data_IF_402995480584
#
_entry.id   IF_402995480584
#
_cell.length_a   1.000
_cell.length_b   1.000
_cell.length_c   1.000
_cell.angle_alpha   90.00
_cell.angle_beta   90.00
_cell.angle_gamma   90.00
#
_symmetry.space_group_name_H-M   'P 1'
#
loop_
_entity.id
_entity.type
_entity.pdbx_description
1 polymer ?
#
# COMPACT_ATOMS: atom_id res chain seq x y z
N UNK A 1 -14.30 0.07 -12.39
CA UNK A 1 -14.44 1.02 -10.99
C UNK A 1 -12.92 1.30 -9.98
N UNK A 2 -12.57 0.39 -9.27
CA UNK A 2 -11.48 0.33 -8.56
C UNK A 2 -10.02 1.38 -9.18
N UNK A 3 -9.97 0.64 -10.71
CA UNK A 3 -8.46 1.33 -10.94
C UNK A 3 -8.81 3.12 -11.27
N UNK A 4 -9.83 3.42 -11.98
CA UNK A 4 -10.45 4.94 -11.79
C UNK A 4 -10.39 5.67 -10.54
N UNK A 5 -10.83 5.27 -9.59
CA UNK A 5 -11.13 5.75 -8.40
C UNK A 5 -9.83 5.69 -7.51
N UNK A 6 -9.32 4.50 -7.56
CA UNK A 6 -7.70 4.41 -7.22
C UNK A 6 -6.80 5.65 -7.83
N UNK A 7 -6.47 6.02 -8.82
CA UNK A 7 -5.86 6.95 -10.05
C UNK A 7 -6.45 8.25 -9.51
N UNK A 8 -7.94 8.58 -9.62
CA UNK A 8 -8.15 9.63 -8.73
C UNK A 8 -7.55 9.91 -7.70
N UNK A 9 -7.64 9.02 -6.54
CA UNK A 9 -7.49 9.51 -4.99
C UNK A 9 -5.54 9.56 -4.74
N UNK A 10 -4.98 8.75 -5.99
CA UNK A 10 -3.26 8.76 -6.44
C UNK A 10 -3.23 10.26 -6.61
N UNK A 11 -4.04 10.44 -7.74
CA UNK A 11 -3.72 12.11 -8.59
C UNK A 11 -3.63 13.41 -7.76
N UNK A 12 -4.82 12.86 -6.81
CA UNK A 12 -5.13 14.13 -6.00
C UNK A 12 -4.21 14.02 -4.60
N UNK A 13 -3.06 13.29 -4.45
CA UNK A 13 -2.25 13.39 -3.34
C UNK A 13 -0.88 13.64 -4.12
N UNK A 14 -0.23 13.52 -4.96
CA UNK A 14 0.66 13.98 -5.52
C UNK A 14 1.25 14.67 -5.27
N UNK A 15 0.51 15.93 -4.98
CA UNK A 15 0.98 17.38 -4.80
C UNK A 15 1.17 17.42 -3.33
N UNK A 16 1.17 16.25 -2.84
CA UNK A 16 2.10 16.06 -1.29
C UNK A 16 3.32 16.23 -1.39
N UNK A 17 3.85 17.20 -0.52
CA UNK A 17 5.47 17.66 -0.77
C UNK A 17 6.56 16.30 0.42
N UNK A 18 5.84 15.20 0.97
CA UNK A 18 6.76 14.18 1.80
C UNK A 18 6.66 13.42 0.70
N UNK A 19 7.02 12.04 1.68
CA UNK A 19 7.83 10.85 0.23
C UNK A 19 6.43 10.34 0.80
N UNK A 20 6.05 9.07 -0.73
CA UNK A 20 4.46 8.42 -0.74
C UNK A 20 4.63 7.18 -1.06
N UNK A 21 4.76 6.33 -0.12
CA UNK A 21 4.81 4.75 -0.28
C UNK A 21 2.99 4.68 -0.58
N UNK A 22 3.07 3.78 -1.89
CA UNK A 22 1.80 2.70 -2.03
C UNK A 22 1.92 1.52 -1.30
N UNK A 23 1.33 1.49 -0.64
CA UNK A 23 0.81 -0.06 -0.21
C UNK A 23 -0.69 -0.25 0.07
N UNK A 24 -0.66 -1.59 -0.11
CA UNK A 24 -2.40 -2.72 -0.27
C UNK A 24 -1.98 -3.80 -1.17
N UNK A 25 -3.38 -4.90 -0.75
CA UNK A 25 -3.57 -5.75 -2.05
C UNK A 25 -4.58 -5.69 -3.19
N UNK A 26 -4.10 -5.52 -3.88
CA UNK A 26 -4.68 -5.37 -5.09
C UNK A 26 -6.06 -6.24 -5.87
N UNK A 27 -5.87 -7.13 -4.94
CA UNK A 27 -6.78 -8.49 -5.38
C UNK A 27 -6.53 -8.76 -6.91
N UNK A 28 -5.31 -8.33 -7.63
CA UNK A 28 -5.35 -8.90 -9.06
C UNK A 28 -3.62 -9.46 -9.40
N UNK A 29 -3.59 -10.07 -9.88
CA UNK A 29 -2.13 -10.48 -10.18
C UNK A 29 -1.67 -9.30 -10.75
N UNK A 30 -0.21 -8.68 -10.27
CA UNK A 30 0.20 -7.46 -11.17
C UNK A 30 1.42 -7.62 -11.79
N UNK A 31 2.20 -8.94 -11.90
CA UNK A 31 2.67 -9.89 -12.72
C UNK A 31 2.88 -10.48 -13.32
N UNK A 32 1.09 -10.62 -13.82
CA UNK A 32 0.88 -11.34 -14.88
C UNK A 32 0.85 -10.17 -16.17
N UNK A 33 1.53 -10.66 -17.57
CA UNK A 33 1.76 -10.20 -18.23
C UNK A 33 0.21 -10.19 -19.31
N UNK A 34 -0.84 -10.94 -19.08
CA UNK A 34 -1.47 -11.32 -19.85
C UNK A 34 -2.89 -10.91 -19.07
N UNK A 35 -2.87 -10.10 -18.25
CA UNK A 35 -3.78 -9.45 -17.48
C UNK A 35 -4.02 -8.29 -18.13
N UNK A 36 -5.21 -7.54 -18.45
CA UNK A 36 -5.13 -6.24 -18.62
C UNK A 36 -5.34 -5.14 -17.39
N UNK A 37 -5.84 -5.43 -15.95
CA UNK A 37 -5.71 -4.71 -15.22
C UNK A 37 -4.49 -4.70 -14.64
N UNK A 38 -3.40 -5.15 -14.52
CA UNK A 38 -2.19 -5.90 -14.61
C UNK A 38 -1.67 -4.95 -15.10
N UNK A 39 -1.64 -4.72 -16.87
CA UNK A 39 -1.18 -3.82 -17.79
C UNK A 39 -1.00 -2.25 -17.47
N UNK A 40 -2.52 -2.00 -17.34
CA UNK A 40 -3.32 -0.72 -16.81
C UNK A 40 -2.48 0.06 -15.38
N UNK A 41 -2.11 -1.38 -14.27
CA UNK A 41 -1.96 -0.71 -13.26
C UNK A 41 -0.18 0.00 -13.23
N UNK A 42 0.69 -1.07 -14.52
CA UNK A 42 1.54 -0.60 -14.45
C UNK A 42 2.07 0.63 -15.05
N UNK A 43 1.18 0.58 -16.27
CA UNK A 43 1.26 1.56 -16.93
C UNK A 43 1.04 2.94 -16.21
N UNK A 44 0.40 2.82 -15.25
CA UNK A 44 -0.15 3.99 -14.18
C UNK A 44 1.32 4.66 -13.26
N UNK A 45 1.54 3.48 -12.87
CA UNK A 45 2.90 3.63 -11.95
C UNK A 45 4.25 4.35 -12.71
N UNK A 46 4.05 3.70 -13.76
CA UNK A 46 5.01 4.41 -14.72
C UNK A 46 5.20 5.64 -14.78
N UNK A 47 3.73 6.20 -15.35
CA UNK A 47 3.35 7.55 -15.37
C UNK A 47 3.32 8.50 -14.10
N UNK A 48 3.87 8.03 -12.84
CA UNK A 48 3.52 8.53 -12.03
C UNK A 48 5.45 8.31 -11.67
N UNK A 49 6.24 8.00 -12.03
CA UNK A 49 7.68 7.54 -11.56
C UNK A 49 7.56 6.82 -10.48
N UNK A 50 6.98 5.97 -10.02
CA UNK A 50 6.43 5.04 -9.06
C UNK A 50 7.11 3.86 -9.77
N UNK A 51 7.61 2.76 -8.58
CA UNK A 51 8.66 1.49 -8.66
C UNK A 51 7.82 0.25 -8.02
N UNK A 52 7.62 -0.48 -8.08
CA UNK A 52 6.75 -1.38 -7.44
C UNK A 52 7.74 -2.74 -7.08
N UNK A 53 7.87 -2.68 -6.04
CA UNK A 53 9.26 -2.98 -5.01
C UNK A 53 8.91 -4.51 -4.79
N UNK A 54 7.73 -4.98 -4.43
CA UNK A 54 7.62 -6.18 -3.97
C UNK A 54 8.51 -7.31 -5.25
N UNK A 55 9.55 -8.17 -5.00
CA UNK A 55 10.02 -9.04 -6.26
C UNK A 55 10.01 -10.04 -5.88
N UNK A 56 9.33 -10.98 -5.40
CA UNK A 56 8.76 -12.18 -5.11
C UNK A 56 7.30 -12.71 -5.00
N UNK A 57 6.41 -13.68 -5.64
CA UNK A 57 5.38 -13.91 -5.41
C UNK A 57 4.53 -13.68 -3.65
N UNK A 58 3.67 -13.64 -3.91
CA UNK A 58 3.10 -12.92 -2.21
C UNK A 58 1.81 -13.99 -1.92
N UNK A 59 1.36 -14.48 -3.44
CA UNK A 59 0.25 -15.37 -3.47
C UNK A 59 0.87 -16.95 -3.66
N UNK A 60 0.04 -17.89 -3.18
CA UNK A 60 -0.14 -19.29 -3.10
C UNK A 60 0.17 -20.07 -5.16
N UNK A 61 0.00 -18.76 -5.94
CA UNK A 61 -0.14 -19.36 -7.17
C UNK A 61 1.20 -18.63 -7.86
N UNK A 62 2.10 -18.45 -7.18
CA UNK A 62 3.30 -17.59 -7.93
C UNK A 62 2.76 -16.30 -7.96
N UNK A 63 2.16 -15.94 -8.24
CA UNK A 63 1.75 -14.28 -8.41
C UNK A 63 2.07 -12.93 -7.05
N UNK A 64 2.46 -12.20 -7.73
CA UNK A 64 1.86 -10.97 -6.65
C UNK A 64 0.84 -10.28 -6.92
N UNK A 65 0.34 -10.01 -5.69
CA UNK A 65 -1.19 -9.69 -5.31
C UNK A 65 -1.00 -8.24 -4.46
N UNK A 66 0.26 -8.16 -3.70
CA UNK A 66 0.37 -7.13 -3.14
C UNK A 66 1.82 -5.65 -3.45
N UNK A 67 0.90 -4.74 -2.76
CA UNK A 67 1.74 -3.68 -3.69
C UNK A 67 2.63 -2.79 -2.45
N UNK A 68 3.90 -2.55 -2.86
CA UNK A 68 4.74 -1.53 -2.28
C UNK A 68 5.42 -1.13 -3.24
N UNK A 69 4.71 0.21 -3.39
CA UNK A 69 5.42 0.96 -4.61
C UNK A 69 6.18 2.07 -3.80
N UNK A 70 6.98 2.74 -4.82
CA UNK A 70 7.40 4.28 -4.32
C UNK A 70 8.11 5.03 -5.70
N UNK A 71 8.46 6.57 -5.19
CA UNK A 71 9.02 6.81 -6.47
C UNK A 71 10.49 6.64 -6.03
N UNK A 72 10.53 6.79 -7.21
CA UNK A 72 12.33 6.42 -7.72
C UNK A 72 13.80 7.44 -7.05
N UNK A 73 12.89 8.24 -6.25
CA UNK A 73 13.46 9.23 -5.55
C UNK A 73 13.65 9.46 -4.27
N UNK A 74 12.60 8.24 -3.42
CA UNK A 74 12.69 8.13 -2.23
C UNK A 74 13.66 7.31 -1.34
N UNK A 75 13.60 6.85 0.05
CA UNK A 75 14.41 6.46 0.50
C UNK A 75 14.25 6.26 1.50
N UNK A 76 13.16 5.69 1.68
CA UNK A 76 12.27 4.64 2.50
C UNK A 76 12.64 3.15 2.87
N UNK A 77 12.89 2.85 1.60
CA UNK A 77 13.41 1.51 1.38
C UNK A 77 14.97 1.40 1.75
N UNK A 78 15.90 2.00 1.61
CA UNK A 78 16.74 2.47 1.99
C UNK A 78 17.57 2.03 3.62
N UNK A 79 16.92 2.74 4.11
CA UNK A 79 16.61 2.86 5.46
C UNK A 79 16.01 1.87 5.92
N UNK A 80 15.50 1.14 5.28
CA UNK A 80 14.82 -0.20 5.59
C UNK A 80 16.03 -1.40 5.53
N UNK A 81 16.39 -1.18 4.45
CA UNK A 81 17.85 -2.68 4.46
C UNK A 81 18.74 -2.47 4.96
N UNK A 82 18.97 -0.54 5.79
CA UNK A 82 19.93 -0.64 6.59
C UNK A 82 19.56 -1.50 8.19
N UNK A 83 18.64 -1.76 8.30
CA UNK A 83 18.18 -2.44 9.75
C UNK A 83 18.40 -3.95 9.50
N UNK A 84 18.65 -4.65 8.32
CA UNK A 84 19.48 -5.95 8.07
C UNK A 84 21.01 -6.05 8.42
N UNK A 85 21.47 -4.75 8.34
CA UNK A 85 22.66 -4.89 8.47
C UNK A 85 23.08 -4.10 9.73
N UNK A 86 22.24 -3.38 10.48
CA UNK A 86 22.80 -3.35 12.05
C UNK A 86 22.86 -4.28 12.85
N UNK A 87 23.95 -4.95 12.71
CA UNK A 87 24.60 -6.14 13.84
C UNK A 87 23.87 -6.69 14.60
N UNK A 88 23.00 -7.44 14.67
CA UNK A 88 22.07 -8.21 15.83
C UNK A 88 23.46 -8.49 16.41
N UNK A 89 23.46 -8.04 17.51
CA UNK A 89 24.41 -8.46 18.72
C UNK A 89 23.94 -9.80 19.12
N UNK A 90 24.96 -10.41 18.64
CA UNK A 90 25.27 -12.38 19.15
C UNK A 90 24.91 -12.68 20.19
N UNK A 91 23.29 -12.57 20.08
CA UNK A 91 22.58 -12.45 21.51
C UNK A 91 21.52 -13.33 21.14
N UNK A 92 21.28 -14.47 21.65
CA UNK A 92 20.23 -15.40 21.43
C UNK A 92 18.88 -15.09 22.07
N UNK A 93 18.88 -13.89 22.50
CA UNK A 93 17.69 -13.07 23.49
C UNK A 93 16.83 -12.85 22.61
N UNK A 94 15.76 -13.68 22.49
CA UNK A 94 14.56 -13.02 21.77
C UNK A 94 13.95 -11.66 21.74
N UNK A 95 13.73 -11.59 23.41
CA UNK A 95 13.02 -9.91 24.16
C UNK A 95 14.17 -9.09 23.38
N UNK A 96 15.57 -8.81 23.41
CA UNK A 96 16.46 -8.05 23.13
C UNK A 96 16.43 -7.69 21.36
N UNK A 97 16.31 -8.65 20.65
CA UNK A 97 16.16 -8.51 19.12
C UNK A 97 14.68 -7.94 19.14
N UNK A 98 14.04 -8.21 19.78
CA UNK A 98 12.86 -7.65 19.34
C UNK A 98 12.11 -6.54 19.84
N UNK A 99 13.04 -5.97 20.90
CA UNK A 99 13.48 -4.45 21.03
C UNK A 99 14.05 -3.57 20.27
N UNK A 100 14.95 -4.56 19.72
CA UNK A 100 16.00 -3.10 19.08
C UNK A 100 15.02 -3.31 17.46
N UNK A 101 14.35 -4.12 16.75
CA UNK A 101 13.47 -4.69 15.81
C UNK A 101 12.27 -3.26 15.91
N UNK A 102 11.72 -3.51 16.98
CA UNK A 102 10.66 -2.36 17.77
C UNK A 102 11.39 -0.43 17.26
N UNK A 103 12.22 -0.64 18.27
CA UNK A 103 12.86 0.74 18.08
C UNK A 103 13.64 1.12 16.99
N UNK A 104 13.95 0.03 16.12
CA UNK A 104 14.34 0.80 14.61
C UNK A 104 13.11 1.48 13.78
N UNK A 105 12.16 0.26 13.98
CA UNK A 105 11.00 0.25 12.94
C UNK A 105 10.78 2.04 13.32
N UNK A 106 9.91 2.06 14.55
CA UNK A 106 9.44 3.01 15.37
C UNK A 106 10.35 4.63 14.68
N UNK A 107 11.61 4.83 14.91
CA UNK A 107 12.48 5.58 14.07
C UNK A 107 12.29 5.70 12.99
N UNK A 108 11.91 4.75 11.65
CA UNK A 108 12.18 4.90 10.82
C UNK A 108 10.72 5.40 10.01
N UNK A 109 9.85 4.36 11.16
CA UNK A 109 8.07 5.39 10.85
C UNK A 109 8.51 7.10 11.18
N UNK A 110 8.48 7.10 12.67
CA UNK A 110 8.81 8.64 12.78
C UNK A 110 9.44 9.51 12.16
N UNK A 111 10.53 8.94 11.15
CA UNK A 111 11.09 9.77 10.41
C UNK A 111 10.44 10.12 8.71
N UNK A 112 9.95 8.86 8.35
CA UNK A 112 9.60 9.24 7.23
C UNK A 112 7.41 9.43 6.87
N UNK A 113 7.42 9.15 7.73
CA UNK A 113 5.10 8.69 8.08
C UNK A 113 5.13 9.61 9.95
N UNK A 114 5.43 10.63 9.90
CA UNK A 114 5.18 11.52 11.27
C UNK A 114 3.82 11.60 11.55
N UNK A 115 3.37 11.51 12.83
CA UNK A 115 1.90 11.49 13.32
C UNK A 115 1.78 13.31 12.52
N UNK A 116 0.56 13.25 11.60
CA UNK A 116 -0.17 14.10 11.67
C UNK A 116 -1.53 14.30 11.78
N UNK A 117 -2.23 15.52 12.74
CA UNK A 117 -3.24 15.66 12.56
C UNK A 117 -4.13 16.70 10.93
N UNK A 118 -5.22 15.36 10.55
CA UNK A 118 -6.13 15.54 9.30
C UNK A 118 -7.69 16.15 10.05
N UNK A 119 -8.02 17.59 10.01
CA UNK A 119 -9.14 17.92 10.15
C UNK A 119 -10.01 16.59 9.00
N UNK A 120 -11.00 15.79 9.18
CA UNK A 120 -11.92 15.13 7.86
C UNK A 120 -12.86 16.08 8.30
N UNK A 121 -13.97 16.30 6.73
CA UNK A 121 -15.35 16.76 6.82
C UNK A 121 -16.05 15.90 7.23
N UNK A 122 -16.66 15.30 8.06
CA UNK A 122 -17.87 14.33 8.20
C UNK A 122 -18.93 14.89 7.58
N UNK A 123 -19.13 14.13 6.54
CA UNK A 123 -19.87 14.12 5.41
C UNK A 123 -21.54 13.38 5.92
N UNK A 124 -22.85 13.83 6.43
CA UNK A 124 -23.81 13.49 7.38
C UNK A 124 -24.23 12.66 6.36
N UNK A 125 -24.68 11.56 6.97
CA UNK A 125 -25.58 10.10 6.16
C UNK A 125 -26.49 11.02 4.98
N UNK A 126 -26.62 10.65 3.63
CA UNK A 126 -27.06 10.99 2.54
C UNK A 126 -28.73 10.18 2.80
N UNK A 127 -29.61 11.19 3.22
CA UNK A 127 -31.15 10.72 3.74
C UNK A 127 -31.69 9.71 2.64
N UNK A 128 -31.14 9.36 1.67
CA UNK A 128 -31.69 8.77 0.52
C UNK A 128 -30.70 7.34 0.22
N UNK A 129 -29.53 7.36 0.69
CA UNK A 129 -28.86 6.28 0.99
C UNK A 129 -28.99 5.08 2.48
N UNK A 130 -30.58 4.80 2.03
CA UNK A 130 -30.58 3.76 3.04
C UNK A 130 -30.11 2.54 2.96
N UNK A 131 -30.50 1.70 4.73
CA UNK A 131 -29.36 0.85 4.59
C UNK A 131 -30.08 -0.50 3.50
N UNK A 132 -31.08 -0.36 2.97
CA UNK A 132 -31.49 -0.92 2.11
C UNK A 132 -30.72 -1.09 0.46
N UNK A 133 -30.20 0.23 -0.10
CA UNK A 133 -29.26 0.30 -1.17
C UNK A 133 -27.80 -0.23 -0.90
N UNK A 134 -27.86 -0.24 0.75
CA UNK A 134 -26.70 -0.80 0.84
C UNK A 134 -26.67 -2.36 0.69
N UNK A 135 -27.61 -2.79 1.04
CA UNK A 135 -27.79 -4.34 1.26
C UNK A 135 -27.62 -4.99 -0.12
N UNK A 136 -28.73 -4.07 -1.35
CA UNK A 136 -28.24 -5.05 -2.95
C UNK A 136 -26.86 -4.78 -2.65
N UNK A 137 -26.11 -3.17 -2.64
CA UNK A 137 -24.70 -3.34 -3.42
C UNK A 137 -24.15 -4.17 -2.81
N UNK A 138 -23.97 -4.61 -1.48
CA UNK A 138 -23.48 -5.84 -0.96
C UNK A 138 -23.27 -7.19 -1.88
N UNK A 139 -24.70 -7.46 -2.02
CA UNK A 139 -25.22 -8.71 -2.59
C UNK A 139 -25.30 -8.91 -4.45
N UNK A 140 -24.74 -7.62 -4.85
CA UNK A 140 -24.30 -7.51 -6.13
C UNK A 140 -22.75 -7.71 -6.18
N UNK A 141 -21.66 -7.30 -5.15
CA UNK A 141 -20.53 -7.21 -5.11
C UNK A 141 -19.99 -9.30 -4.71
N UNK A 142 -21.51 -9.62 -4.22
CA UNK A 142 -21.36 -11.02 -3.88
C UNK A 142 -21.64 -12.17 -5.14
N UNK A 143 -22.32 -11.68 -6.05
CA UNK A 143 -22.24 -11.79 -6.91
C UNK A 143 -21.54 -11.76 -8.27
N UNK A 144 -21.07 -10.48 -8.16
CA UNK A 144 -19.71 -10.19 -9.23
C UNK A 144 -18.38 -10.94 -8.73
N UNK A 145 -18.59 -11.64 -7.53
CA UNK A 145 -17.24 -12.18 -7.45
C UNK A 145 -17.09 -13.55 -7.85
N UNK A 146 -17.95 -14.32 -8.74
CA UNK A 146 -17.68 -15.20 -9.39
C UNK A 146 -16.89 -15.62 -10.74
#
# INVERSE_FOLDING_TARGET
MFMSEFNTSMLDRLDYAGELVLVGDLNFHSDKPSDPESKKFLSFLESLNFIQNVLSATSRSGYVLDVVATRDNEHVLQDLTELESLALPSVHDVVILTDHYNQSLTRILDHHAPAREKTITIRPSKSWFSDDIHRTKCEERKLEGT
#
